data_IF_377505867099
#
_entry.id   IF_377505867099
#
_cell.length_a   1.000
_cell.length_b   1.000
_cell.length_c   1.000
_cell.angle_alpha   90.00
_cell.angle_beta   90.00
_cell.angle_gamma   90.00
#
_symmetry.space_group_name_H-M   'P 1'
#
loop_
_entity.id
_entity.type
_entity.pdbx_description
1 polymer ?
#
# COMPACT_ATOMS: atom_id res chain seq x y z
N UNK A 1 -10.17 3.98 16.84
CA UNK A 1 -10.89 4.29 16.05
C UNK A 1 -10.91 4.18 14.89
N UNK A 2 -10.28 3.25 13.92
CA UNK A 2 -10.08 3.64 12.55
C UNK A 2 -11.35 4.30 11.95
N UNK A 3 -11.19 5.33 11.05
CA UNK A 3 -12.22 5.86 10.25
C UNK A 3 -11.51 5.24 8.75
N UNK A 4 -12.57 5.50 7.91
CA UNK A 4 -12.86 5.25 6.72
C UNK A 4 -12.96 6.24 5.83
N UNK A 5 -12.39 6.26 4.83
CA UNK A 5 -12.09 7.82 3.89
C UNK A 5 -12.18 7.44 2.72
N UNK A 6 -13.93 7.75 1.51
CA UNK A 6 -13.85 7.56 0.70
C UNK A 6 -12.44 8.25 -0.53
N UNK A 7 -11.58 7.39 -1.18
CA UNK A 7 -10.50 7.91 -2.11
C UNK A 7 -10.92 8.85 -2.96
N UNK A 8 -9.89 9.86 -2.55
CA UNK A 8 -9.71 11.11 -3.50
C UNK A 8 -9.61 10.53 -5.23
N UNK A 9 -9.16 9.56 -5.48
CA UNK A 9 -8.92 8.86 -6.17
C UNK A 9 -9.52 7.87 -7.37
N UNK A 10 -10.35 7.49 -6.72
CA UNK A 10 -11.69 6.32 -6.95
C UNK A 10 -12.40 6.99 -8.37
N UNK A 11 -13.00 8.36 -8.58
CA UNK A 11 -13.30 8.81 -9.31
C UNK A 11 -11.96 9.00 -10.76
N UNK A 12 -10.57 9.59 -10.68
CA UNK A 12 -10.05 9.37 -11.50
C UNK A 12 -9.28 7.79 -11.76
N UNK A 13 -9.35 7.24 -11.12
CA UNK A 13 -9.06 5.71 -11.49
C UNK A 13 -10.32 5.18 -12.36
N UNK A 14 -11.64 5.43 -12.66
CA UNK A 14 -12.29 4.90 -13.42
C UNK A 14 -12.30 5.88 -14.92
N UNK A 15 -11.45 6.60 -14.77
CA UNK A 15 -11.88 8.01 -15.96
C UNK A 15 -10.34 7.50 -16.54
N UNK A 16 -9.63 7.01 -15.65
CA UNK A 16 -8.27 6.27 -16.37
C UNK A 16 -8.37 4.95 -16.83
N UNK A 17 -9.68 4.80 -16.50
CA UNK A 17 -10.08 3.19 -16.98
C UNK A 17 -9.26 2.44 -16.64
N UNK A 18 -8.76 2.44 -15.22
CA UNK A 18 -8.06 1.33 -14.31
C UNK A 18 -8.77 0.90 -13.34
N UNK A 19 -8.77 -0.47 -13.23
CA UNK A 19 -9.38 -0.98 -12.17
C UNK A 19 -8.25 -2.02 -11.43
N UNK A 20 -6.87 -2.34 -11.53
CA UNK A 20 -5.99 -3.22 -10.68
C UNK A 20 -5.06 -1.96 -10.72
N UNK A 21 -5.55 -0.94 -9.63
CA UNK A 21 -4.61 0.35 -9.87
C UNK A 21 -4.12 0.78 -7.82
N UNK A 22 -4.50 -0.49 -7.42
CA UNK A 22 -4.49 -0.54 -5.71
C UNK A 22 -2.99 0.34 -5.88
N UNK A 23 -2.19 -0.11 -5.87
CA UNK A 23 -1.01 0.17 -5.66
C UNK A 23 -0.14 1.80 -5.79
N UNK A 24 -1.09 2.27 -7.20
CA UNK A 24 -1.44 3.53 -7.43
C UNK A 24 -1.57 4.52 -6.70
N UNK A 25 -3.11 3.79 -6.27
CA UNK A 25 -4.34 5.00 -5.36
C UNK A 25 -3.47 4.93 -4.02
N UNK A 26 -2.82 3.95 -3.34
CA UNK A 26 -2.28 3.51 -2.61
C UNK A 26 -1.01 4.69 -2.27
N UNK A 27 -0.29 4.44 -3.05
CA UNK A 27 0.89 5.90 -3.22
C UNK A 27 -0.01 7.44 -3.88
N UNK A 28 -0.63 7.56 -4.17
CA UNK A 28 -1.85 8.54 -4.30
C UNK A 28 -2.05 9.42 -3.06
N UNK A 29 -3.22 8.33 -2.46
CA UNK A 29 -3.79 8.54 -1.23
C UNK A 29 -2.56 8.36 0.25
N UNK A 30 -1.70 8.21 0.33
CA UNK A 30 -1.05 8.05 1.33
C UNK A 30 0.05 9.53 1.79
N UNK A 31 0.75 10.06 0.27
CA UNK A 31 1.76 10.67 0.30
C UNK A 31 1.32 12.05 -0.26
N UNK A 32 -0.18 12.19 -0.76
CA UNK A 32 -0.65 13.42 -1.35
C UNK A 32 -0.28 13.35 -3.08
N UNK A 33 0.31 13.10 -3.64
CA UNK A 33 0.35 13.23 -4.86
C UNK A 33 -1.06 13.14 -5.61
N UNK A 34 -0.93 13.78 -7.01
CA UNK A 34 -1.97 13.63 -7.76
C UNK A 34 -2.07 12.28 -8.35
N UNK A 35 -3.18 11.65 -8.67
CA UNK A 35 -3.10 10.36 -9.46
C UNK A 35 -2.38 10.03 -10.33
N UNK A 36 -2.36 10.67 -11.47
CA UNK A 36 -1.63 11.12 -12.34
C UNK A 36 -0.09 10.90 -12.20
N UNK A 37 0.60 11.63 -11.25
CA UNK A 37 2.03 11.78 -10.82
C UNK A 37 2.20 9.90 -10.08
N UNK A 38 1.44 9.51 -9.12
CA UNK A 38 1.68 8.17 -8.57
C UNK A 38 1.76 7.33 -10.05
N UNK A 39 0.51 7.44 -10.37
CA UNK A 39 0.70 6.65 -11.54
C UNK A 39 1.73 6.39 -12.62
N UNK A 40 2.57 7.46 -12.87
CA UNK A 40 3.60 7.44 -13.61
C UNK A 40 4.88 7.03 -12.42
N UNK A 41 5.04 7.31 -11.60
CA UNK A 41 5.98 6.87 -10.72
C UNK A 41 6.26 5.16 -10.62
N UNK A 42 4.92 4.49 -11.01
CA UNK A 42 4.63 3.15 -10.55
C UNK A 42 5.35 2.50 -12.19
N UNK A 43 4.57 2.73 -13.18
CA UNK A 43 4.88 2.56 -14.43
C UNK A 43 6.63 2.81 -14.89
N UNK A 44 7.32 4.13 -13.91
CA UNK A 44 8.52 4.17 -14.11
C UNK A 44 9.41 3.03 -13.83
N UNK A 45 9.02 2.51 -12.70
CA UNK A 45 9.31 1.07 -11.89
C UNK A 45 9.16 0.11 -12.37
N UNK A 46 8.12 -0.05 -14.07
CA UNK A 46 7.97 -1.14 -14.58
C UNK A 46 6.13 -1.47 -14.43
N UNK A 47 5.57 -1.18 -13.34
CA UNK A 47 4.18 -1.46 -13.71
C UNK A 47 4.02 -0.73 -15.34
N UNK A 48 2.81 -2.11 -15.60
CA UNK A 48 2.45 -2.48 -16.85
C UNK A 48 0.88 -1.12 -16.51
N UNK A 49 0.48 -0.65 -17.52
CA UNK A 49 -1.56 0.35 -17.08
C UNK A 49 -2.06 -0.78 -17.65
N UNK A 50 -2.98 -0.76 -16.01
CA UNK A 50 -4.41 -1.24 -16.33
C UNK A 50 -4.27 -3.41 -15.71
N UNK A 51 -2.85 -3.19 -14.98
CA UNK A 51 -2.19 -4.36 -14.90
C UNK A 51 -1.79 -3.72 -13.25
N UNK A 52 -1.81 -5.09 -12.55
CA UNK A 52 -1.37 -4.74 -11.09
C UNK A 52 0.56 -4.90 -10.25
N UNK A 53 1.00 -4.64 -9.95
CA UNK A 53 2.43 -4.64 -9.91
C UNK A 53 3.22 -5.92 -9.18
N UNK A 54 3.95 -6.46 -9.39
CA UNK A 54 4.53 -7.32 -8.72
C UNK A 54 5.65 -6.71 -7.35
N UNK A 55 6.27 -7.25 -6.25
CA UNK A 55 6.28 -6.73 -5.22
C UNK A 55 7.60 -5.88 -5.62
N UNK A 56 8.78 -6.29 -6.68
CA UNK A 56 9.53 -5.57 -6.64
C UNK A 56 9.68 -4.23 -6.97
N UNK A 57 8.46 -4.00 -7.88
CA UNK A 57 8.14 -2.66 -8.48
C UNK A 57 7.61 -1.60 -7.70
N UNK A 58 6.52 -2.27 -6.54
CA UNK A 58 5.94 -1.16 -5.59
C UNK A 58 6.82 -1.04 -4.72
N UNK A 59 7.85 -1.78 -4.36
CA UNK A 59 8.80 -1.48 -3.17
C UNK A 59 9.91 -0.41 -3.62
N UNK A 60 10.07 -0.48 -4.79
CA UNK A 60 10.86 0.22 -5.34
C UNK A 60 10.60 1.71 -5.48
N UNK A 61 9.24 1.32 -6.10
CA UNK A 61 8.61 2.45 -6.02
C UNK A 61 8.29 3.74 -5.00
N UNK A 62 7.60 2.94 -4.12
CA UNK A 62 7.65 3.63 -2.95
C UNK A 62 8.80 4.21 -2.16
N UNK A 63 9.81 3.11 -2.19
CA UNK A 63 11.48 3.91 -1.05
C UNK A 63 11.67 4.74 -2.16
N UNK A 64 11.68 5.50 -3.82
CA UNK A 64 11.88 6.34 -4.13
C UNK A 64 10.80 7.67 -3.73
N UNK A 65 10.04 7.53 -2.99
CA UNK A 65 9.08 8.72 -2.99
C UNK A 65 8.44 8.80 -1.47
N UNK A 66 9.76 8.83 -0.64
CA UNK A 66 9.77 8.94 0.92
C UNK A 66 8.95 7.99 1.86
N UNK A 67 8.96 7.03 1.74
CA UNK A 67 8.12 5.76 1.91
C UNK A 67 9.21 5.31 2.61
N UNK A 68 9.06 4.35 3.79
CA UNK A 68 10.36 3.25 4.48
C UNK A 68 9.67 2.53 5.33
N UNK A 69 9.82 1.09 4.63
CA UNK A 69 9.60 0.05 5.21
C UNK A 69 9.42 -0.35 6.42
N UNK A 70 8.48 -0.07 7.51
CA UNK A 70 8.30 -0.39 8.51
C UNK A 70 7.99 -1.46 9.32
N UNK A 71 7.44 -2.35 8.35
CA UNK A 71 7.37 -3.69 8.77
C UNK A 71 6.71 -4.83 7.93
N UNK A 72 7.02 -5.88 7.78
CA UNK A 72 7.57 -6.93 6.96
C UNK A 72 6.77 -8.57 7.89
N UNK A 73 5.73 -9.10 7.77
CA UNK A 73 4.80 -9.87 8.33
C UNK A 73 4.11 -10.99 7.55
N UNK A 74 4.70 -12.32 8.34
CA UNK A 74 4.20 -13.49 7.79
C UNK A 74 5.12 -14.45 6.75
N UNK A 75 4.81 -15.26 6.30
CA UNK A 75 5.46 -16.03 5.25
C UNK A 75 5.12 -16.21 3.95
N UNK A 76 4.85 -15.43 3.45
CA UNK A 76 4.41 -15.28 1.90
C UNK A 76 5.41 -15.17 0.92
N UNK A 77 5.47 -15.33 -0.05
CA UNK A 77 6.34 -14.98 -1.36
C UNK A 77 6.95 -13.42 -1.57
N UNK A 78 6.11 -12.91 -0.93
CA UNK A 78 6.25 -11.14 -0.71
C UNK A 78 7.21 -10.70 0.61
N UNK A 79 6.49 -10.83 1.45
CA UNK A 79 7.23 -10.92 2.48
C UNK A 79 8.65 -11.96 2.76
N UNK A 80 8.95 -12.95 2.26
CA UNK A 80 9.97 -13.33 2.43
C UNK A 80 11.29 -12.67 1.71
N UNK A 81 10.42 -12.51 0.45
CA UNK A 81 11.70 -11.39 -0.66
C UNK A 81 11.60 -10.12 -0.44
N UNK A 82 11.09 -9.45 0.71
CA UNK A 82 10.88 -8.18 1.19
C UNK A 82 12.35 -7.74 2.83
N UNK A 83 11.91 -9.11 3.62
CA UNK A 83 12.63 -9.29 4.36
C UNK A 83 13.98 -9.61 4.20
N UNK A 84 14.39 -10.89 3.06
CA UNK A 84 15.62 -10.65 2.32
C UNK A 84 16.43 -9.24 2.08
N UNK A 85 15.76 -8.40 1.47
CA UNK A 85 15.83 -7.47 0.86
C UNK A 85 16.44 -6.25 1.35
N UNK A 86 16.07 -6.29 2.81
CA UNK A 86 16.05 -5.03 4.15
C UNK A 86 16.84 -6.04 5.47
N UNK A 87 16.95 -7.30 4.90
CA UNK A 87 18.07 -7.94 6.07
C UNK A 87 17.41 -8.08 7.19
N UNK A 88 16.35 -8.57 7.56
CA UNK A 88 15.17 -8.46 9.04
C UNK A 88 14.46 -10.00 8.16
N UNK A 89 14.73 -10.10 9.97
CA UNK A 89 13.37 -11.48 9.85
C UNK A 89 11.61 -10.87 9.89
N UNK A 90 10.76 -11.46 9.02
CA UNK A 90 9.61 -11.36 9.22
C UNK A 90 8.90 -11.65 10.62
N UNK A 91 8.02 -10.43 11.04
CA UNK A 91 7.28 -10.65 12.23
C UNK A 91 6.26 -11.51 12.08
N UNK A 92 5.48 -12.13 13.12
CA UNK A 92 4.61 -13.37 13.28
C UNK A 92 3.27 -12.59 12.18
N UNK A 93 2.39 -13.18 11.25
CA UNK A 93 1.79 -12.81 10.52
C UNK A 93 0.55 -11.80 11.81
N UNK A 94 -0.19 -11.63 10.49
CA UNK A 94 -1.44 -10.46 11.40
C UNK A 94 -2.32 -9.90 10.30
N UNK A 95 -3.26 -9.17 10.78
CA UNK A 95 -4.43 -8.90 10.16
C UNK A 95 -4.68 -7.29 10.13
N UNK A 96 -5.32 -6.89 8.70
CA UNK A 96 -5.57 -5.40 8.54
C UNK A 96 -6.34 -4.96 10.10
N UNK A 97 -6.80 -5.43 10.46
CA UNK A 97 -7.92 -5.44 11.81
C UNK A 97 -7.07 -5.05 13.17
N UNK A 98 -6.07 -5.78 13.10
CA UNK A 98 -5.18 -6.15 14.54
C UNK A 98 -4.40 -5.04 14.43
N UNK A 99 -3.80 -4.38 13.34
CA UNK A 99 -2.66 -3.73 13.01
C UNK A 99 -2.80 -1.89 13.13
N UNK A 100 -4.68 -1.93 12.54
CA UNK A 100 -4.97 -0.20 12.42
C UNK A 100 -4.50 0.18 13.62
N UNK A 101 -4.99 -0.44 14.96
CA UNK A 101 -5.10 0.46 16.40
C UNK A 101 -3.25 0.94 16.51
N UNK A 102 -2.40 0.46 15.72
CA UNK A 102 -0.87 1.07 15.69
C UNK A 102 -0.31 2.28 14.61
N UNK A 103 -1.35 2.10 13.86
CA UNK A 103 -1.26 2.98 12.36
C UNK A 103 -2.22 4.69 12.78
N UNK A 104 -1.91 5.16 14.25
CA UNK A 104 -2.71 6.21 14.30
C UNK A 104 -2.03 7.60 14.09
N UNK A 105 -1.19 7.44 13.77
CA UNK A 105 -0.57 8.57 13.30
C UNK A 105 0.15 8.81 12.16
N UNK A 106 0.34 9.58 11.11
CA UNK A 106 1.11 9.62 9.70
C UNK A 106 0.01 8.97 8.38
N UNK A 107 0.84 8.78 8.01
CA UNK A 107 0.39 8.08 6.63
C UNK A 107 1.19 6.92 6.39
N UNK A 108 0.50 5.77 5.93
CA UNK A 108 1.06 4.44 5.71
C UNK A 108 0.47 4.15 4.36
N UNK A 109 0.93 3.17 3.73
CA UNK A 109 0.83 2.00 3.01
C UNK A 109 0.68 0.87 3.30
N UNK A 110 -0.76 -0.13 3.24
CA UNK A 110 -0.65 -1.57 3.50
C UNK A 110 -0.56 -2.42 2.61
N UNK A 111 0.02 -3.33 2.95
CA UNK A 111 0.49 -4.59 1.92
C UNK A 111 -0.43 -5.31 2.18
N UNK A 112 -1.35 -6.01 2.11
CA UNK A 112 -2.18 -7.21 2.07
C UNK A 112 -2.40 -7.89 1.30
N UNK A 113 -2.77 -9.20 1.36
CA UNK A 113 -3.28 -10.69 0.33
C UNK A 113 -3.72 -9.91 -0.64
N UNK A 114 -3.04 -9.72 -1.90
CA UNK A 114 -3.56 -9.18 -3.38
C UNK A 114 -4.27 -7.53 -3.80
N UNK A 115 -3.96 -6.40 -2.43
CA UNK A 115 -4.14 -5.54 -2.42
C UNK A 115 -3.27 -4.54 -1.76
N UNK A 116 -3.52 -3.14 -2.13
CA UNK A 116 -2.70 -2.54 -1.01
C UNK A 116 -3.04 -1.13 -0.97
N UNK A 117 -3.32 -0.82 0.40
CA UNK A 117 -4.26 0.33 1.01
C UNK A 117 -3.67 1.73 1.78
N UNK A 118 -4.03 2.63 1.25
CA UNK A 118 -3.40 4.20 2.57
C UNK A 118 -4.05 3.94 3.83
N UNK A 119 -3.25 4.42 4.84
CA UNK A 119 -3.82 4.35 6.17
C UNK A 119 -3.37 5.56 6.12
N UNK A 120 -4.70 6.64 7.11
CA UNK A 120 -3.87 7.94 7.07
C UNK A 120 -4.49 8.44 8.83
N UNK A 121 -3.53 8.47 9.34
CA UNK A 121 -4.14 9.16 11.03
C UNK A 121 -4.94 7.95 11.09
N UNK A 122 -5.00 6.74 11.23
CA UNK A 122 -6.22 5.72 11.46
C UNK A 122 -7.34 5.23 10.55
N UNK A 123 -7.32 5.97 10.29
CA UNK A 123 -8.09 5.88 8.74
C UNK A 123 -7.89 5.25 7.18
N UNK A 124 -8.66 4.01 7.28
CA UNK A 124 -8.17 3.97 5.85
C UNK A 124 -8.91 4.19 4.86
N UNK A 125 -8.26 4.81 3.85
CA UNK A 125 -8.43 5.06 2.45
C UNK A 125 -8.48 4.27 1.18
N UNK A 126 -9.69 3.90 1.39
CA UNK A 126 -9.46 2.70 -0.02
C UNK A 126 -11.22 2.51 -1.28
N UNK A 127 -11.80 2.07 -1.84
CA UNK A 127 -12.86 2.26 -2.27
C UNK A 127 -13.54 0.65 -2.21
N UNK A 128 -12.46 -0.20 -1.70
CA UNK A 128 -12.91 -1.09 -0.76
C UNK A 128 -12.66 -1.42 0.86
N UNK A 129 -13.84 -1.60 1.24
CA UNK A 129 -13.71 -1.43 3.35
C UNK A 129 -13.72 -2.32 3.80
N UNK A 130 -14.32 -3.39 3.57
CA UNK A 130 -14.37 -4.76 3.90
C UNK A 130 -13.04 -5.65 3.79
N UNK A 131 -11.63 -5.10 4.77
CA UNK A 131 -10.79 -5.89 4.49
C UNK A 131 -10.36 -6.16 5.71
N UNK A 132 -10.79 -6.06 7.29
CA UNK A 132 -9.69 -6.32 8.48
C UNK A 132 -9.54 -7.88 8.85
N UNK A 133 -9.90 -8.72 8.17
CA UNK A 133 -9.38 -9.99 8.14
C UNK A 133 -8.54 -10.43 6.99
N UNK A 134 -8.06 -9.81 6.28
CA UNK A 134 -6.93 -10.04 5.42
C UNK A 134 -5.64 -9.84 5.79
N UNK A 135 -4.63 -10.66 5.45
CA UNK A 135 -3.28 -11.00 6.46
C UNK A 135 -2.38 -10.02 5.41
N UNK A 136 -1.51 -8.76 6.60
CA UNK A 136 -1.08 -8.06 5.81
C UNK A 136 0.63 -8.74 5.73
N UNK A 137 0.91 -8.11 4.88
CA UNK A 137 2.14 -8.69 4.61
C UNK A 137 3.45 -7.52 4.36
N UNK A 138 3.40 -6.28 4.26
CA UNK A 138 3.99 -4.87 4.61
C UNK A 138 3.34 -3.71 5.07
N UNK A 139 4.14 -2.78 5.75
CA UNK A 139 3.76 -1.46 6.13
C UNK A 139 4.98 -0.66 5.55
N UNK A 140 4.77 0.38 4.80
CA UNK A 140 5.19 1.80 4.91
C UNK A 140 4.61 2.55 5.42
N UNK A 141 5.82 3.49 5.85
CA UNK A 141 5.16 4.64 6.39
C UNK A 141 6.07 5.60 5.97
N UNK A 142 5.14 7.03 5.49
CA UNK A 142 5.46 8.30 4.47
C UNK A 142 6.40 9.10 5.74
N UNK A 143 7.46 9.84 5.12
CA UNK A 143 8.20 10.58 6.19
C UNK A 143 7.56 11.88 6.52
#
# INVERSE_FOLDING_TARGET
>A
MAKTIIPVTAGVSTTWGESRDCTVRALANSTGLRYGNAHNILRQHGRKDKRGCTCNVWHDAYISNDMSLVGVYGTTRGARYLAKKISVVAQNGTTLGSILPKLTNGSYIVIITRHALAVVNGGVVDMNLNRSNSRVIAVYKHS
#
